data_IF_346428721446
#
_entry.id   IF_346428721446
#
_cell.length_a   1.000
_cell.length_b   1.000
_cell.length_c   1.000
_cell.angle_alpha   90.00
_cell.angle_beta   90.00
_cell.angle_gamma   90.00
#
_symmetry.space_group_name_H-M   'P 1'
#
loop_
_entity.id
_entity.type
_entity.pdbx_description
1 polymer ?
#
# COMPACT_ATOMS: atom_id res chain seq x y z
N UNK A 1 5.02 -4.33 -17.47
CA UNK A 1 3.51 -5.03 -17.44
C UNK A 1 2.57 -3.06 -16.59
N UNK A 2 2.06 -3.08 -17.52
CA UNK A 2 1.51 -1.79 -17.46
C UNK A 2 0.09 -2.09 -16.31
N UNK A 3 0.38 -1.13 -15.01
CA UNK A 3 -0.98 -1.92 -14.28
C UNK A 3 -1.97 -0.36 -14.62
N UNK A 4 -3.17 -0.36 -14.17
CA UNK A 4 -4.18 0.80 -13.97
C UNK A 4 -4.98 0.68 -12.94
N UNK A 5 -5.61 1.84 -12.67
CA UNK A 5 -5.48 2.03 -10.67
C UNK A 5 -6.79 1.39 -10.71
N UNK A 6 -7.04 0.05 -9.66
CA UNK A 6 -7.95 -0.52 -9.65
C UNK A 6 -8.45 -1.47 -10.57
N UNK A 7 -7.69 -1.81 -11.38
CA UNK A 7 -7.67 -3.02 -12.41
C UNK A 7 -7.11 -4.28 -10.84
N UNK A 8 -7.45 -5.24 -11.50
CA UNK A 8 -7.21 -6.57 -10.80
C UNK A 8 -5.59 -6.92 -10.07
N UNK A 9 -4.82 -6.58 -11.44
CA UNK A 9 -3.67 -6.77 -10.74
C UNK A 9 -2.93 -5.10 -9.96
N UNK A 10 -3.61 -4.22 -9.89
CA UNK A 10 -3.21 -3.16 -9.08
C UNK A 10 -3.89 -3.76 -7.51
N UNK A 11 -5.19 -3.84 -7.44
CA UNK A 11 -5.33 -4.58 -6.11
C UNK A 11 -4.93 -5.75 -5.65
N UNK A 12 -4.35 -6.62 -6.65
CA UNK A 12 -3.54 -7.81 -6.03
C UNK A 12 -2.06 -7.38 -5.92
N UNK A 13 -1.42 -6.34 -6.36
CA UNK A 13 -0.38 -5.35 -6.18
C UNK A 13 -0.44 -5.12 -4.52
N UNK A 14 -1.23 -3.88 -4.55
CA UNK A 14 -1.91 -3.56 -3.02
C UNK A 14 -1.75 -4.55 -1.70
N UNK A 15 -2.45 -5.72 -2.13
CA UNK A 15 -2.90 -6.78 -1.43
C UNK A 15 -1.37 -7.74 -1.06
N UNK A 16 -0.79 -8.01 -2.01
CA UNK A 16 0.58 -8.14 -1.63
C UNK A 16 1.59 -7.37 -0.87
N UNK A 17 1.80 -6.30 -1.00
CA UNK A 17 2.51 -5.37 -0.58
C UNK A 17 1.99 -5.25 1.20
N UNK A 18 0.87 -5.30 1.11
CA UNK A 18 0.35 -4.90 2.96
C UNK A 18 0.44 -6.83 3.48
N UNK A 19 0.42 -7.79 2.68
CA UNK A 19 0.36 -9.44 3.02
C UNK A 19 1.89 -9.19 3.53
N UNK A 20 2.98 -8.48 3.23
CA UNK A 20 4.49 -8.55 3.06
C UNK A 20 4.64 -7.89 4.31
N UNK A 21 4.27 -6.55 4.57
CA UNK A 21 4.50 -5.69 5.44
C UNK A 21 4.17 -6.51 6.85
N UNK A 22 2.76 -7.42 6.59
CA UNK A 22 1.99 -7.82 7.70
C UNK A 22 1.18 -7.30 8.59
N UNK A 23 1.94 -6.16 9.03
CA UNK A 23 0.88 -4.53 9.81
C UNK A 23 2.02 -3.72 9.65
N UNK A 24 0.69 -2.65 8.99
CA UNK A 24 1.01 -1.10 8.67
C UNK A 24 0.40 -0.05 9.31
N UNK A 25 0.85 1.08 9.33
CA UNK A 25 0.74 2.50 10.06
C UNK A 25 0.04 2.83 8.36
N UNK A 26 -1.28 3.50 8.21
CA UNK A 26 -1.67 3.67 7.40
C UNK A 26 -1.38 5.19 6.30
N UNK A 27 -0.74 5.93 7.57
CA UNK A 27 -0.01 7.27 6.81
C UNK A 27 1.01 6.43 6.32
N UNK A 28 2.25 5.48 7.07
CA UNK A 28 3.16 5.01 6.54
C UNK A 28 2.61 4.00 5.04
N UNK A 29 1.97 3.75 4.69
CA UNK A 29 1.33 3.01 3.71
C UNK A 29 1.08 3.47 2.72
N UNK A 30 0.60 4.76 2.92
CA UNK A 30 0.40 5.85 1.78
C UNK A 30 1.48 6.34 1.45
N UNK A 31 2.54 6.88 2.27
CA UNK A 31 4.04 7.30 1.74
C UNK A 31 4.67 6.06 1.27
N UNK A 32 4.51 4.62 1.38
CA UNK A 32 5.11 3.33 1.09
C UNK A 32 4.06 4.01 -0.86
N UNK A 33 3.01 3.81 -0.80
CA UNK A 33 2.59 3.68 -2.36
C UNK A 33 3.26 4.61 -3.19
N UNK A 34 3.30 6.36 -1.72
CA UNK A 34 3.68 7.53 -2.77
C UNK A 34 5.20 7.15 -3.44
N UNK A 35 6.03 6.66 -2.79
CA UNK A 35 7.77 6.55 -3.33
C UNK A 35 7.61 5.71 -4.29
N UNK A 36 6.83 4.60 -4.54
CA UNK A 36 6.59 3.47 -5.53
C UNK A 36 5.80 4.17 -6.66
N UNK A 37 4.44 5.21 -6.49
CA UNK A 37 4.17 5.98 -7.62
C UNK A 37 5.21 7.11 -8.05
N UNK A 38 6.41 6.99 -7.46
CA UNK A 38 7.32 8.28 -8.15
C UNK A 38 8.09 7.26 -8.74
N UNK A 39 8.92 6.28 -8.57
CA UNK A 39 9.58 5.10 -9.11
C UNK A 39 9.15 4.68 -10.19
N UNK A 40 7.74 5.37 -10.74
CA UNK A 40 6.96 4.28 -11.95
C UNK A 40 6.22 2.93 -12.02
N UNK A 41 6.51 2.58 -10.08
CA UNK A 41 6.28 1.31 -10.06
C UNK A 41 4.68 0.86 -10.24
N UNK A 42 4.12 1.74 -9.65
CA UNK A 42 2.24 1.72 -9.39
C UNK A 42 1.78 3.07 -9.87
N UNK A 43 0.91 2.73 -10.56
CA UNK A 43 -0.11 4.40 -10.45
C UNK A 43 -0.96 4.57 -9.48
N UNK A 44 -1.25 5.74 -9.21
CA UNK A 44 -1.62 6.96 -8.62
C UNK A 44 -2.28 7.80 -9.81
N UNK A 45 -3.32 7.97 -9.85
CA UNK A 45 -4.10 9.15 -10.68
C UNK A 45 -4.19 10.73 -9.82
N UNK A 46 -3.93 10.78 -8.36
CA UNK A 46 -4.43 12.03 -7.37
C UNK A 46 -3.64 11.65 -6.33
N UNK A 47 -3.51 12.72 -5.55
CA UNK A 47 -2.40 13.14 -4.43
C UNK A 47 -3.13 14.13 -3.55
N UNK A 48 -3.16 13.94 -2.45
CA UNK A 48 -3.68 15.14 -1.06
C UNK A 48 -2.41 15.16 -0.17
N UNK A 49 -2.38 16.63 0.40
CA UNK A 49 -0.63 16.45 1.47
C UNK A 49 -1.50 17.01 2.71
N UNK A 50 -1.05 16.90 3.25
CA UNK A 50 -1.64 16.68 5.02
C UNK A 50 -0.04 17.06 5.55
N UNK A 51 0.28 18.40 5.50
CA UNK A 51 1.56 19.02 5.98
C UNK A 51 2.65 17.91 4.91
N UNK A 52 3.56 17.26 5.40
CA UNK A 52 4.37 16.40 4.36
C UNK A 52 3.86 14.74 4.37
N UNK A 53 2.39 14.44 4.79
CA UNK A 53 2.28 13.42 4.49
C UNK A 53 1.25 13.32 2.88
N UNK A 54 2.00 12.40 2.35
CA UNK A 54 1.02 12.25 1.40
C UNK A 54 -0.42 11.88 1.52
N UNK A 55 -1.76 11.37 0.73
CA UNK A 55 -2.41 10.90 1.37
C UNK A 55 -3.23 10.59 -0.59
N UNK A 56 -3.99 9.40 -0.69
CA UNK A 56 -4.40 9.46 -1.85
C UNK A 56 -5.73 8.56 -1.89
N UNK A 57 -6.98 9.40 -2.45
CA UNK A 57 -8.33 8.53 -2.20
C UNK A 57 -8.62 7.18 -2.68
N UNK A 58 -7.84 6.57 -3.46
CA UNK A 58 -7.66 5.82 -4.62
C UNK A 58 -6.74 4.34 -3.44
N UNK A 59 -5.79 4.79 -2.90
CA UNK A 59 -5.29 3.93 -1.91
C UNK A 59 -6.52 3.66 -0.58
N UNK A 60 -6.87 4.52 -0.44
CA UNK A 60 -8.16 4.74 0.72
C UNK A 60 -9.17 3.54 0.31
N UNK A 61 -9.86 3.57 -0.97
CA UNK A 61 -10.64 3.05 -1.48
C UNK A 61 -10.22 1.42 -1.59
N UNK A 62 -9.28 1.31 -2.00
CA UNK A 62 -8.72 -0.40 -1.78
C UNK A 62 -8.32 -0.88 -0.02
N UNK A 63 -8.16 -0.32 0.44
CA UNK A 63 -7.96 -0.33 1.90
C UNK A 63 -10.02 -0.93 2.51
N UNK A 64 -10.39 0.09 2.37
CA UNK A 64 -11.70 0.05 2.63
C UNK A 64 -12.41 -1.21 1.63
N UNK A 65 -12.31 -1.13 0.47
CA UNK A 65 -12.26 -2.69 -0.42
C UNK A 65 -11.97 -4.03 0.36
N UNK A 66 -10.70 -3.86 0.54
CA UNK A 66 -10.35 -5.55 1.29
C UNK A 66 -10.42 -5.16 2.63
N UNK A 67 -11.01 -3.93 3.83
CA UNK A 67 -11.64 -4.03 4.87
C UNK A 67 -12.73 -4.95 4.66
N UNK A 68 -14.08 -4.50 3.60
CA UNK A 68 -14.95 -5.09 3.46
C UNK A 68 -15.53 -6.43 3.11
N UNK A 69 -13.99 -7.10 2.41
CA UNK A 69 -14.28 -8.39 2.19
C UNK A 69 -13.05 -9.05 3.23
N UNK A 70 -13.31 -8.36 4.33
CA UNK A 70 -12.68 -8.91 6.13
C UNK A 70 -11.02 -9.27 5.04
N UNK A 71 -10.23 -9.21 4.16
CA UNK A 71 -8.85 -9.41 3.91
C UNK A 71 -7.64 -8.57 5.21
N UNK A 72 -8.24 -7.52 4.85
CA UNK A 72 -7.54 -6.75 6.41
C UNK A 72 -8.43 -6.20 7.63
N UNK A 73 -7.79 -6.30 8.84
CA UNK A 73 -8.60 -5.58 10.06
C UNK A 73 -7.96 -4.29 10.19
N UNK A 74 -8.82 -3.44 10.45
CA UNK A 74 -7.86 -2.36 11.06
C UNK A 74 -8.49 -1.93 12.12
N UNK A 75 -7.36 -1.10 13.13
CA UNK A 75 -7.40 -1.56 14.91
C UNK A 75 -6.88 0.38 15.11
N UNK A 76 -7.47 0.86 15.07
CA UNK A 76 -7.47 2.69 14.83
C UNK A 76 -6.48 2.68 13.17
N UNK A 77 -5.28 3.30 13.49
CA UNK A 77 -4.97 3.55 12.13
C UNK A 77 -3.89 2.63 11.65
N UNK A 78 -3.93 1.42 12.27
CA UNK A 78 -3.18 -0.02 11.72
C UNK A 78 -4.34 -0.71 10.96
N UNK A 79 -3.60 -1.18 10.20
CA UNK A 79 -3.95 -1.87 9.09
C UNK A 79 -3.19 -3.15 9.33
N UNK A 80 -3.89 -4.16 9.82
CA UNK A 80 -3.28 -6.10 9.70
C UNK A 80 -4.30 -6.94 9.02
N UNK A 81 -3.20 -7.63 7.31
CA UNK A 81 -3.82 -8.41 6.83
C UNK A 81 -3.92 -10.02 7.51
N UNK A 82 -5.11 -10.25 7.22
CA UNK A 82 -5.76 -11.57 7.94
C UNK A 82 -5.84 -12.50 7.21
N UNK A 83 -5.99 -12.41 5.75
CA UNK A 83 -6.37 -12.83 4.52
C UNK A 83 -5.25 -13.08 3.29
N UNK A 84 -4.49 -14.04 2.84
CA UNK A 84 -3.73 -14.03 2.46
C UNK A 84 -4.11 -13.91 0.67
N UNK A 85 -2.87 -13.31 0.17
CA UNK A 85 -3.20 -13.39 -1.67
C UNK A 85 -3.15 -14.50 -2.40
N UNK A 86 -4.01 -15.08 -2.96
CA UNK A 86 -4.09 -16.28 -3.93
C UNK A 86 -2.53 -16.73 -4.57
N UNK A 87 -1.78 -15.36 -4.80
CA UNK A 87 -0.46 -15.76 -5.47
C UNK A 87 0.05 -14.45 -4.87
N UNK A 88 1.56 -14.35 -4.74
CA UNK A 88 1.94 -13.55 -4.43
C UNK A 88 3.15 -13.06 -5.33
N UNK A 89 3.77 -12.28 -5.74
CA UNK A 89 5.05 -11.82 -5.98
C UNK A 89 5.71 -10.58 -6.20
N UNK A 90 6.07 -10.33 -5.56
CA UNK A 90 6.45 -8.59 -5.49
C UNK A 90 8.45 -8.80 -5.11
N UNK A 91 8.61 -7.68 -6.49
CA UNK A 91 10.20 -7.93 -6.42
C UNK A 91 10.96 -7.32 -5.33
N UNK A 92 12.55 -7.30 -4.96
CA UNK A 92 12.38 -7.26 -4.04
C UNK A 92 13.06 -5.92 -3.71
N UNK A 93 13.44 -4.80 -5.07
CA UNK A 93 13.20 -3.57 -5.44
C UNK A 93 11.75 -3.00 -4.44
N UNK A 94 10.55 -3.40 -4.54
CA UNK A 94 9.61 -2.66 -3.79
C UNK A 94 9.77 -2.84 -2.45
N UNK A 95 10.04 -4.23 -1.78
CA UNK A 95 9.83 -4.28 -0.40
C UNK A 95 11.38 -3.38 -0.10
N UNK A 96 12.44 -2.99 -0.60
CA UNK A 96 13.51 -2.27 -0.43
C UNK A 96 13.07 -0.25 -0.09
N UNK A 97 11.90 -0.44 -1.06
CA UNK A 97 11.46 0.98 -1.21
C UNK A 97 10.85 0.82 0.16
N UNK A 98 9.84 -0.33 0.27
CA UNK A 98 8.83 -0.01 1.47
C UNK A 98 9.79 0.16 3.12
N UNK A 99 10.54 -0.83 2.99
CA UNK A 99 11.55 -1.01 4.28
C UNK A 99 12.48 0.70 4.69
N UNK A 100 12.49 1.00 3.56
CA UNK A 100 13.34 2.44 3.63
C UNK A 100 12.30 3.27 4.17
N UNK A 101 10.96 3.58 3.65
CA UNK A 101 10.23 4.69 4.02
C UNK A 101 9.83 4.37 5.84
N UNK A 102 9.62 2.91 5.61
CA UNK A 102 9.27 2.16 7.53
C UNK A 102 11.07 2.93 7.77
N UNK A 103 12.04 2.77 8.04
CA UNK A 103 13.30 3.36 9.04
C UNK A 103 13.91 4.79 8.90
N UNK A 104 13.17 5.55 7.64
CA UNK A 104 12.47 7.20 8.06
C UNK A 104 12.06 8.04 9.48
N UNK A 105 11.61 6.67 10.10
CA UNK A 105 10.43 6.87 10.93
C UNK A 105 11.34 6.86 12.46
N UNK A 106 12.48 6.48 12.47
CA UNK A 106 13.33 5.96 13.35
C UNK A 106 14.40 6.73 14.02
N UNK A 107 14.75 7.73 13.01
CA UNK A 107 15.60 8.63 13.00
C UNK A 107 15.20 10.02 13.51
#
# INVERSE_FOLDING_TARGET
>A
MVLKVFDNKWLVFIHCLLWELKEVDEWDFHRIIYKLNKEGIIPINSWVWFGNSPRSAEVDAAIGLFSLYRIIELDGEKIRVIKSPRKCSLDDHVLDIARSVLKEKTS
#
